data_IF_146838917248
#
_entry.id   IF_146838917248
#
_cell.length_a   1.000
_cell.length_b   1.000
_cell.length_c   1.000
_cell.angle_alpha   90.00
_cell.angle_beta   90.00
_cell.angle_gamma   90.00
#
_symmetry.space_group_name_H-M   'P 1'
#
loop_
_entity.id
_entity.type
_entity.pdbx_description
1 polymer ?
#
# COMPACT_ATOMS: atom_id res chain seq x y z
N UNK A 1 1.42 -9.64 -14.27
CA UNK A 1 0.34 -9.86 -12.74
C UNK A 1 0.91 -11.60 -12.82
N UNK A 2 1.11 -11.99 -11.80
CA UNK A 2 0.94 -13.57 -12.38
C UNK A 2 -0.28 -14.34 -11.13
N UNK A 3 -0.97 -15.03 -12.27
CA UNK A 3 -2.82 -14.87 -11.45
C UNK A 3 -2.59 -16.25 -10.61
N UNK A 4 -1.46 -16.71 -10.80
CA UNK A 4 -1.39 -18.09 -9.59
C UNK A 4 -1.41 -18.02 -8.26
N UNK A 5 -0.92 -16.25 -7.65
CA UNK A 5 -1.24 -15.94 -6.45
C UNK A 5 -2.25 -14.81 -5.97
N UNK A 6 -3.02 -14.96 -4.90
CA UNK A 6 -3.91 -13.88 -3.89
C UNK A 6 -3.18 -12.78 -3.37
N UNK A 7 -3.83 -12.00 -3.23
CA UNK A 7 -3.65 -10.31 -2.97
C UNK A 7 -3.65 -10.86 -1.97
N UNK A 8 -5.11 -11.72 -0.92
CA UNK A 8 -5.01 -11.72 0.49
C UNK A 8 -5.07 -13.46 0.64
N UNK A 9 -4.68 -13.67 1.38
CA UNK A 9 -5.27 -15.14 1.88
C UNK A 9 -5.51 -15.18 3.59
N UNK A 10 -6.79 -15.48 3.94
CA UNK A 10 -7.18 -15.80 4.69
C UNK A 10 -6.50 -16.85 5.64
N UNK A 11 -5.71 -16.84 7.23
CA UNK A 11 -4.84 -18.07 7.79
C UNK A 11 -5.40 -18.77 7.99
N UNK A 12 -6.41 -18.88 8.54
CA UNK A 12 -7.34 -20.29 9.16
C UNK A 12 -8.28 -20.97 7.94
N UNK A 13 -8.59 -20.08 7.36
CA UNK A 13 -9.97 -20.67 6.31
C UNK A 13 -9.38 -21.40 4.78
N UNK A 14 -7.92 -20.63 4.36
CA UNK A 14 -7.12 -20.41 3.22
C UNK A 14 -7.84 -19.95 2.21
N UNK A 15 -8.98 -19.40 2.26
CA UNK A 15 -9.79 -17.95 1.33
C UNK A 15 -9.07 -17.12 0.50
N UNK A 16 -8.92 -17.10 -0.58
CA UNK A 16 -8.03 -16.20 -1.35
C UNK A 16 -9.13 -15.44 -1.90
N UNK A 17 -8.27 -14.28 -2.06
CA UNK A 17 -8.95 -13.09 -2.37
C UNK A 17 -8.14 -12.25 -3.44
N UNK A 18 -8.90 -11.93 -4.39
CA UNK A 18 -7.96 -11.12 -5.50
C UNK A 18 -8.40 -9.56 -5.77
N UNK A 19 -7.72 -8.97 -5.51
CA UNK A 19 -7.83 -6.89 -6.07
C UNK A 19 -9.02 -7.03 -7.50
N UNK A 20 -8.19 -7.64 -8.57
CA UNK A 20 -8.57 -7.52 -9.55
C UNK A 20 -9.81 -8.51 -10.08
N UNK A 21 -10.61 -9.32 -8.62
CA UNK A 21 -11.85 -10.21 -9.19
C UNK A 21 -12.92 -9.51 -9.84
N UNK A 22 -13.53 -10.37 -10.70
CA UNK A 22 -14.00 -9.90 -11.57
C UNK A 22 -15.80 -9.65 -10.59
N UNK A 23 -15.97 -9.98 -9.25
CA UNK A 23 -17.01 -9.65 -8.34
C UNK A 23 -16.60 -8.84 -7.44
N UNK A 24 -15.47 -7.82 -7.61
CA UNK A 24 -15.17 -6.78 -6.91
C UNK A 24 -15.91 -5.67 -7.24
N UNK A 25 -16.66 -4.91 -5.73
CA UNK A 25 -17.44 -3.40 -6.28
C UNK A 25 -16.16 -2.86 -6.97
N UNK A 26 -16.61 -1.63 -7.85
CA UNK A 26 -16.00 -0.76 -7.95
C UNK A 26 -14.85 0.36 -7.52
N UNK A 27 -16.02 0.48 -6.06
CA UNK A 27 -15.25 1.22 -5.32
C UNK A 27 -14.18 0.80 -4.19
N UNK A 28 -13.80 -0.43 -4.70
CA UNK A 28 -12.39 -1.59 -3.97
C UNK A 28 -11.30 -0.60 -4.68
N UNK A 29 -11.43 0.03 -5.50
CA UNK A 29 -9.97 0.45 -6.36
C UNK A 29 -10.27 1.61 -6.35
N UNK A 30 -11.05 2.24 -6.15
CA UNK A 30 -11.03 4.00 -5.58
C UNK A 30 -10.30 4.23 -4.28
N UNK A 31 -11.19 3.17 -3.44
CA UNK A 31 -10.22 3.29 -1.86
C UNK A 31 -9.01 2.74 -1.80
N UNK A 32 -8.29 1.94 -2.81
CA UNK A 32 -6.99 1.47 -2.70
C UNK A 32 -6.04 2.46 -2.97
N UNK A 33 -6.34 3.26 -4.25
CA UNK A 33 -6.17 4.71 -4.19
C UNK A 33 -5.61 5.67 -3.29
N UNK A 34 -7.03 5.80 -2.71
CA UNK A 34 -6.61 6.88 -1.76
C UNK A 34 -5.49 6.07 -0.43
N UNK A 35 -5.71 5.03 -0.36
CA UNK A 35 -4.54 4.56 0.59
C UNK A 35 -3.13 4.53 0.39
N UNK A 36 -2.82 4.05 -1.42
CA UNK A 36 -1.72 4.15 -1.50
C UNK A 36 -1.34 5.79 -1.64
N UNK A 37 -1.85 6.97 -2.17
CA UNK A 37 -1.86 8.40 -2.08
C UNK A 37 -1.19 8.72 -0.45
N UNK A 38 -2.51 8.48 0.62
CA UNK A 38 -1.20 8.66 2.48
C UNK A 38 -0.69 7.85 2.32
N UNK A 39 -0.14 6.32 1.92
CA UNK A 39 0.86 6.02 2.12
C UNK A 39 2.15 6.47 1.85
N UNK A 40 2.02 6.87 0.23
CA UNK A 40 3.18 7.83 -0.06
C UNK A 40 3.22 8.78 0.74
N UNK A 41 2.40 10.03 1.22
CA UNK A 41 2.64 11.07 1.74
C UNK A 41 3.37 10.81 2.80
N UNK A 42 3.06 9.94 3.63
CA UNK A 42 3.26 9.66 5.05
C UNK A 42 4.83 9.07 4.75
N UNK A 43 5.74 8.37 3.77
CA UNK A 43 6.45 8.43 3.35
C UNK A 43 7.65 9.38 2.92
N UNK A 44 7.12 10.59 2.42
CA UNK A 44 7.54 11.11 1.72
C UNK A 44 7.83 12.39 3.04
N UNK A 45 7.12 12.75 3.81
CA UNK A 45 7.40 13.31 5.02
C UNK A 45 8.34 12.86 6.14
N UNK A 46 8.37 11.21 6.41
CA UNK A 46 9.63 10.70 7.28
C UNK A 46 11.14 10.88 6.56
N UNK A 47 11.23 10.38 5.46
CA UNK A 47 12.43 11.07 4.51
C UNK A 47 12.78 12.68 4.00
N UNK A 48 11.84 13.19 4.19
CA UNK A 48 12.05 14.85 4.36
C UNK A 48 12.40 14.91 5.64
N UNK A 49 11.96 14.56 6.88
CA UNK A 49 12.42 14.56 8.59
C UNK A 49 14.41 14.08 8.59
N UNK A 50 14.12 12.64 8.12
CA UNK A 50 15.26 12.13 7.99
C UNK A 50 16.40 13.03 7.54
N UNK A 51 16.31 13.76 6.00
CA UNK A 51 16.95 14.06 5.39
C UNK A 51 17.44 15.65 6.13
N UNK A 52 16.27 16.29 6.74
CA UNK A 52 16.68 17.52 7.39
C UNK A 52 17.39 16.99 8.75
N UNK A 53 17.08 16.02 9.52
CA UNK A 53 17.94 15.90 10.71
C UNK A 53 19.18 15.41 10.25
N UNK A 54 19.61 14.41 8.95
CA UNK A 54 21.08 14.02 8.85
C UNK A 54 21.40 15.65 8.22
N UNK A 55 21.24 16.72 7.73
CA UNK A 55 21.89 17.98 7.02
C UNK A 55 22.25 18.76 8.61
N UNK A 56 21.59 18.57 9.47
CA UNK A 56 21.53 19.31 10.82
C UNK A 56 22.58 19.04 11.80
N UNK A 57 23.60 17.90 11.55
CA UNK A 57 24.86 17.35 12.26
C UNK A 57 25.80 17.52 11.48
N UNK A 58 25.76 17.73 10.08
CA UNK A 58 26.46 18.29 9.10
C UNK A 58 27.53 19.73 9.09
N UNK A 59 26.84 20.83 9.84
CA UNK A 59 27.25 21.97 10.32
C UNK A 59 27.73 22.17 12.20
#
# INVERSE_FOLDING_TARGET
RNPKYPDFKHKDTGEALWIEGRNNPSWVKSQLAVLDSKMQSLQRDESNMQFLFSSSKDL
#
